data_IF_331486255803
#
_entry.id   IF_331486255803
#
_cell.length_a   1.000
_cell.length_b   1.000
_cell.length_c   1.000
_cell.angle_alpha   90.00
_cell.angle_beta   90.00
_cell.angle_gamma   90.00
#
_symmetry.space_group_name_H-M   'P 1'
#
loop_
_entity.id
_entity.type
_entity.pdbx_description
1 polymer ?
#
# COMPACT_ATOMS: atom_id res chain seq x y z
N UNK A 1 -35.34 -25.34 -13.66
CA UNK A 1 -34.54 -24.85 -14.01
C UNK A 1 -33.36 -25.09 -13.24
N UNK A 2 -32.47 -26.10 -13.40
CA UNK A 2 -31.45 -26.45 -12.41
C UNK A 2 -30.22 -25.38 -12.37
N UNK A 3 -29.09 -25.48 -11.76
CA UNK A 3 -28.08 -24.94 -11.36
C UNK A 3 -26.83 -25.30 -12.47
N UNK A 4 -26.53 -24.60 -13.57
CA UNK A 4 -25.40 -24.71 -14.42
C UNK A 4 -23.92 -24.18 -13.97
N UNK A 5 -23.39 -25.06 -13.86
CA UNK A 5 -21.84 -24.06 -13.57
C UNK A 5 -21.37 -23.26 -14.16
N UNK A 6 -20.62 -22.49 -13.65
CA UNK A 6 -20.30 -21.01 -14.09
C UNK A 6 -18.98 -21.02 -14.35
N UNK A 7 -18.33 -20.44 -15.34
CA UNK A 7 -16.54 -20.13 -15.16
C UNK A 7 -16.60 -19.04 -14.03
N UNK A 8 -15.20 -19.00 -13.50
CA UNK A 8 -15.37 -17.89 -12.74
C UNK A 8 -14.50 -17.28 -13.59
N UNK A 9 -15.33 -15.88 -14.21
CA UNK A 9 -14.72 -15.06 -15.09
C UNK A 9 -16.33 -13.61 -15.12
N UNK A 10 -16.02 -12.47 -15.38
CA UNK A 10 -16.76 -11.52 -15.17
C UNK A 10 -18.24 -11.87 -16.11
N UNK A 11 -19.31 -12.00 -15.40
CA UNK A 11 -20.70 -11.85 -16.24
C UNK A 11 -20.95 -10.83 -16.76
N UNK A 12 -21.36 -10.85 -18.13
CA UNK A 12 -21.42 -9.88 -19.06
C UNK A 12 -22.48 -9.77 -19.75
N UNK A 13 -23.55 -10.44 -18.81
CA UNK A 13 -24.76 -9.86 -19.30
C UNK A 13 -25.06 -9.07 -18.20
N UNK A 14 -25.96 -7.69 -17.99
CA UNK A 14 -26.08 -6.93 -17.05
C UNK A 14 -27.45 -7.45 -16.49
N UNK A 15 -28.04 -7.58 -16.55
CA UNK A 15 -29.36 -8.46 -15.78
C UNK A 15 -28.86 -9.70 -14.69
N UNK A 16 -28.35 -11.03 -15.81
CA UNK A 16 -27.80 -11.91 -14.75
C UNK A 16 -26.40 -11.46 -13.92
N UNK A 17 -25.80 -10.85 -14.01
CA UNK A 17 -24.91 -10.22 -13.09
C UNK A 17 -25.65 -9.59 -11.95
N UNK A 18 -26.53 -8.61 -12.16
CA UNK A 18 -27.12 -7.85 -11.06
C UNK A 18 -27.97 -9.37 -10.27
N UNK A 19 -28.42 -10.12 -10.88
CA UNK A 19 -29.05 -11.50 -9.78
C UNK A 19 -28.07 -12.01 -9.34
N UNK A 20 -26.89 -12.53 -9.82
CA UNK A 20 -26.00 -13.40 -9.15
C UNK A 20 -25.44 -12.51 -8.30
N UNK A 21 -24.95 -11.55 -8.27
CA UNK A 21 -24.51 -10.25 -7.43
C UNK A 21 -25.13 -10.55 -5.96
N UNK A 22 -26.74 -10.33 -6.28
CA UNK A 22 -27.52 -10.10 -4.96
C UNK A 22 -27.54 -11.51 -4.65
N UNK A 23 -27.56 -12.44 -4.91
CA UNK A 23 -27.57 -14.34 -4.61
C UNK A 23 -26.04 -14.45 -3.73
N UNK A 24 -25.28 -14.55 -4.35
CA UNK A 24 -23.81 -14.28 -4.06
C UNK A 24 -23.32 -13.36 -2.78
N UNK A 25 -24.20 -12.09 -3.13
CA UNK A 25 -23.45 -11.53 -1.85
C UNK A 25 -24.37 -11.87 -0.29
N UNK A 26 -26.03 -12.37 -0.62
CA UNK A 26 -26.41 -12.68 0.29
C UNK A 26 -25.82 -14.61 0.73
N UNK A 27 -25.22 -14.93 -0.05
CA UNK A 27 -24.98 -16.66 0.10
C UNK A 27 -23.59 -16.15 1.16
N UNK A 28 -22.61 -15.03 0.70
CA UNK A 28 -21.77 -14.90 1.47
C UNK A 28 -21.66 -14.22 2.99
N UNK A 29 -23.09 -13.56 2.78
CA UNK A 29 -22.96 -12.90 4.23
C UNK A 29 -23.68 -13.89 5.80
N UNK A 30 -24.43 -15.11 4.80
CA UNK A 30 -25.25 -16.47 4.95
C UNK A 30 -24.09 -16.89 5.68
N UNK A 31 -22.84 -17.06 4.94
CA UNK A 31 -21.27 -18.01 5.01
C UNK A 31 -20.56 -17.54 6.37
N UNK A 32 -20.36 -15.45 6.34
CA UNK A 32 -19.55 -14.87 7.62
C UNK A 32 -20.48 -15.11 8.74
N UNK A 33 -22.04 -15.54 8.51
CA UNK A 33 -22.90 -15.78 9.62
C UNK A 33 -22.27 -16.94 10.43
N UNK A 34 -22.88 -17.83 9.70
CA UNK A 34 -21.95 -18.94 10.21
C UNK A 34 -21.21 -19.51 10.87
N UNK A 35 -20.15 -18.70 10.00
CA UNK A 35 -18.37 -18.80 10.89
C UNK A 35 -18.80 -18.30 11.79
N UNK A 36 -19.54 -16.66 12.10
CA UNK A 36 -19.17 -15.88 13.41
C UNK A 36 -19.54 -16.85 14.46
N UNK A 37 -20.63 -17.54 14.39
CA UNK A 37 -21.41 -18.16 15.19
C UNK A 37 -21.13 -19.60 15.41
N UNK A 38 -20.68 -20.18 14.66
CA UNK A 38 -19.55 -21.80 14.96
C UNK A 38 -18.29 -21.49 15.58
N UNK A 39 -18.20 -20.37 15.25
CA UNK A 39 -16.08 -20.14 15.87
C UNK A 39 -16.20 -18.97 17.06
N UNK A 40 -17.26 -18.59 17.72
CA UNK A 40 -17.33 -17.19 18.41
C UNK A 40 -16.21 -16.25 18.10
N UNK A 41 -16.48 -15.73 16.27
CA UNK A 41 -15.51 -15.11 15.79
C UNK A 41 -16.08 -13.67 15.30
N UNK A 42 -15.71 -12.61 15.61
CA UNK A 42 -16.39 -11.41 14.78
C UNK A 42 -15.51 -11.23 13.41
N UNK A 43 -16.61 -11.00 13.03
CA UNK A 43 -16.65 -10.94 11.22
C UNK A 43 -17.15 -9.92 10.72
N UNK A 44 -16.65 -8.99 9.70
CA UNK A 44 -17.33 -8.08 8.93
C UNK A 44 -17.02 -8.37 7.16
N UNK A 45 -17.66 -7.64 6.87
CA UNK A 45 -17.87 -7.97 5.30
C UNK A 45 -18.29 -6.33 4.54
N UNK A 46 -17.83 -5.76 3.57
CA UNK A 46 -17.68 -4.91 2.86
C UNK A 46 -17.69 -5.12 1.38
N UNK A 47 -19.07 -4.64 0.50
CA UNK A 47 -19.19 -5.14 -0.90
C UNK A 47 -19.29 -4.12 -1.68
N UNK A 48 -18.73 -3.43 -2.07
CA UNK A 48 -19.07 -2.19 -3.48
C UNK A 48 -19.61 -2.68 -4.80
N UNK A 49 -21.02 -2.97 -4.63
CA UNK A 49 -21.01 -3.20 -6.80
C UNK A 49 -20.87 -2.32 -7.72
N UNK A 50 -20.33 -2.98 -8.91
CA UNK A 50 -20.32 -2.03 -10.34
C UNK A 50 -20.82 -1.05 -10.00
N UNK A 51 -22.17 -0.33 -9.78
CA UNK A 51 -22.57 1.32 -9.44
C UNK A 51 -22.44 1.67 -8.37
N UNK A 52 -21.41 1.36 -7.77
CA UNK A 52 -21.00 2.24 -6.47
C UNK A 52 -21.84 2.03 -5.19
N UNK A 53 -22.64 1.22 -5.36
CA UNK A 53 -23.46 0.97 -3.74
C UNK A 53 -22.91 0.05 -2.75
N UNK A 54 -22.99 0.51 -1.88
CA UNK A 54 -21.75 0.09 -0.89
C UNK A 54 -23.01 -0.75 0.20
N UNK A 55 -22.13 -1.95 0.08
CA UNK A 55 -23.09 -2.93 1.32
C UNK A 55 -22.64 -3.76 2.43
N UNK A 56 -22.80 -3.47 3.60
CA UNK A 56 -21.93 -3.82 4.71
C UNK A 56 -22.35 -5.34 5.75
N UNK A 57 -22.27 -6.21 6.48
CA UNK A 57 -22.76 -6.64 7.40
C UNK A 57 -21.46 -7.22 8.38
N UNK A 58 -21.95 -7.20 9.64
CA UNK A 58 -21.26 -7.61 10.80
C UNK A 58 -21.31 -8.46 11.82
N UNK A 59 -21.13 -9.53 12.16
CA UNK A 59 -21.07 -10.62 13.19
C UNK A 59 -20.43 -10.54 14.63
N UNK A 60 -21.03 -10.79 15.59
CA UNK A 60 -19.94 -10.89 16.64
C UNK A 60 -19.55 -9.77 17.32
N UNK A 61 -19.09 -8.89 16.80
CA UNK A 61 -19.38 -7.30 17.20
C UNK A 61 -19.64 -6.62 16.22
N UNK A 62 -19.94 -4.86 16.32
CA UNK A 62 -19.62 -3.90 15.86
C UNK A 62 -19.07 -3.73 14.40
N UNK A 63 -19.32 -3.46 13.46
CA UNK A 63 -18.24 -3.11 12.55
C UNK A 63 -17.48 -1.72 13.03
N UNK A 64 -18.04 -1.10 13.51
CA UNK A 64 -16.99 0.22 14.02
C UNK A 64 -15.69 -1.02 14.69
N UNK A 65 -16.20 -1.66 15.65
CA UNK A 65 -15.00 -1.78 16.57
C UNK A 65 -14.31 -3.14 15.99
N UNK A 66 -14.75 -3.54 14.76
CA UNK A 66 -13.84 -4.33 14.00
C UNK A 66 -13.03 -3.92 13.38
N UNK A 67 -13.64 -2.67 12.51
CA UNK A 67 -12.30 -1.84 11.90
C UNK A 67 -11.53 -0.77 12.66
N UNK A 68 -11.96 -0.69 14.02
CA UNK A 68 -10.51 -0.34 15.01
C UNK A 68 -9.60 -1.01 15.18
N UNK A 69 -10.02 -2.34 15.83
CA UNK A 69 -9.49 -2.99 15.88
C UNK A 69 -8.36 -3.26 14.85
N UNK A 70 -8.87 -3.79 13.55
CA UNK A 70 -8.13 -3.60 12.23
C UNK A 70 -7.11 -2.58 12.03
N UNK A 71 -7.55 -1.06 12.07
CA UNK A 71 -6.75 -0.34 11.59
C UNK A 71 -5.72 -0.08 12.93
N UNK A 72 -6.01 -0.15 14.14
CA UNK A 72 -4.94 -0.36 15.48
C UNK A 72 -3.53 -1.08 14.78
N UNK A 73 -3.96 -2.39 14.39
CA UNK A 73 -3.30 -3.65 14.22
C UNK A 73 -2.41 -3.53 12.82
N UNK A 74 -2.70 -2.62 12.07
CA UNK A 74 -2.54 -2.72 10.79
C UNK A 74 -1.95 -0.89 10.45
N UNK A 75 -1.60 -0.45 11.20
CA UNK A 75 -1.57 1.14 11.20
C UNK A 75 -0.69 1.22 10.19
N UNK A 76 0.42 0.55 9.99
CA UNK A 76 1.68 0.87 9.17
C UNK A 76 1.74 0.58 7.78
N UNK A 77 0.75 -0.38 7.58
CA UNK A 77 0.25 -1.09 6.27
C UNK A 77 -0.87 0.10 5.80
N UNK A 78 -2.07 0.71 6.66
CA UNK A 78 -2.63 1.34 6.01
C UNK A 78 -1.97 2.64 5.46
N UNK A 79 -0.89 3.28 6.29
CA UNK A 79 -0.17 4.32 5.93
C UNK A 79 0.30 3.74 4.53
N UNK A 80 1.01 2.74 4.48
CA UNK A 80 2.04 2.67 3.43
C UNK A 80 0.97 2.56 1.94
N UNK A 81 -0.46 1.99 2.55
CA UNK A 81 -1.08 2.39 1.21
C UNK A 81 -1.68 3.41 0.91
N UNK A 82 -2.12 4.33 1.93
CA UNK A 82 -2.70 5.62 1.60
C UNK A 82 -1.11 6.86 1.04
N UNK A 83 -0.38 6.60 1.36
CA UNK A 83 0.92 7.20 0.71
C UNK A 83 1.26 6.85 -0.73
N UNK A 84 0.83 5.58 -1.16
CA UNK A 84 0.70 4.73 -2.70
C UNK A 84 -0.80 5.73 -3.16
N UNK A 85 -1.84 5.59 -2.56
CA UNK A 85 -3.08 5.94 -3.31
C UNK A 85 -2.61 7.64 -3.53
N UNK A 86 -2.22 8.12 -2.41
CA UNK A 86 -1.85 9.88 -2.76
C UNK A 86 -0.56 10.24 -3.93
N UNK A 87 0.83 9.16 -4.09
CA UNK A 87 1.63 9.43 -5.05
C UNK A 87 0.92 8.74 -6.38
N UNK A 88 -0.27 8.15 -6.49
CA UNK A 88 -0.77 7.76 -7.91
C UNK A 88 -2.05 8.82 -8.44
N UNK A 89 -2.51 9.67 -7.45
CA UNK A 89 -3.03 10.59 -7.34
C UNK A 89 -3.03 12.10 -7.77
N UNK A 90 -1.70 12.05 -7.53
CA UNK A 90 -0.34 13.42 -7.88
C UNK A 90 -0.06 12.93 -8.73
N UNK A 91 0.02 13.30 -10.46
CA UNK A 91 0.46 13.17 -11.55
C UNK A 91 2.26 14.01 -10.86
N UNK A 92 3.19 13.68 -12.00
CA UNK A 92 4.60 13.94 -11.82
C UNK A 92 5.04 14.84 -10.78
N UNK A 93 6.11 15.25 -9.73
CA UNK A 93 6.60 16.27 -9.62
C UNK A 93 6.47 17.69 -10.59
N UNK A 94 6.64 17.49 -11.83
CA UNK A 94 6.42 18.61 -12.82
C UNK A 94 5.01 18.71 -12.38
N UNK A 95 4.33 18.88 -12.73
CA UNK A 95 2.68 19.27 -12.70
C UNK A 95 2.76 19.83 -11.22
N UNK A 96 3.26 19.81 -10.26
CA UNK A 96 3.16 20.40 -9.02
C UNK A 96 4.40 21.51 -9.35
N UNK A 97 5.42 21.74 -9.77
CA UNK A 97 6.30 22.61 -9.71
C UNK A 97 5.56 23.76 -10.91
N UNK A 98 4.42 23.42 -11.88
CA UNK A 98 3.92 24.24 -12.66
C UNK A 98 2.65 24.44 -12.41
N UNK A 99 2.32 24.20 -10.74
CA UNK A 99 1.23 24.53 -10.95
C UNK A 99 1.25 25.55 -9.36
N UNK A 100 2.92 25.90 -8.93
CA UNK A 100 3.49 26.42 -7.92
C UNK A 100 3.75 27.72 -8.74
N UNK A 101 4.64 27.58 -9.97
CA UNK A 101 5.20 28.51 -10.37
C UNK A 101 3.81 29.47 -11.25
N UNK A 102 2.57 28.85 -11.55
CA UNK A 102 1.45 29.59 -12.17
C UNK A 102 1.07 30.52 -10.83
N UNK A 103 0.93 29.68 -9.89
CA UNK A 103 0.10 30.68 -8.83
C UNK A 103 1.00 31.08 -8.19
N UNK A 104 2.33 31.19 -7.59
CA UNK A 104 2.90 32.04 -6.93
C UNK A 104 3.88 32.71 -7.18
N UNK A 105 4.50 32.40 -8.25
CA UNK A 105 5.37 32.80 -9.09
C UNK A 105 5.31 34.22 -10.38
N UNK A 106 3.75 33.53 -10.79
CA UNK A 106 3.20 34.75 -11.86
C UNK A 106 2.75 35.69 -11.16
N UNK A 107 2.28 37.09 -11.78
CA UNK A 107 1.72 38.14 -11.59
C UNK A 107 0.08 38.40 -10.60
N UNK A 108 -0.52 37.11 -10.43
CA UNK A 108 -1.49 36.56 -10.21
C UNK A 108 -1.78 36.51 -8.71
N UNK A 109 -0.92 36.43 -7.95
CA UNK A 109 -0.94 36.50 -6.33
C UNK A 109 -2.16 37.70 -5.63
N UNK A 110 -2.69 38.02 -6.20
CA UNK A 110 -3.79 39.29 -5.63
C UNK A 110 -5.12 38.15 -5.73
N UNK A 111 -5.25 37.61 -6.50
CA UNK A 111 -6.40 36.41 -6.38
C UNK A 111 -6.47 35.38 -5.71
N UNK A 112 -5.57 34.66 -5.08
CA UNK A 112 -5.28 33.49 -4.82
C UNK A 112 -6.06 33.78 -3.27
N UNK A 113 -7.40 32.48 -3.40
CA UNK A 113 -8.07 32.14 -2.49
C UNK A 113 -7.49 31.44 -1.16
N UNK A 114 -8.02 31.55 -0.07
CA UNK A 114 -7.29 30.85 1.36
C UNK A 114 -7.76 28.72 0.90
N UNK A 115 -8.54 28.94 0.56
CA UNK A 115 -8.91 27.37 0.09
C UNK A 115 -7.88 26.83 -1.14
N UNK A 116 -7.27 27.87 -1.81
CA UNK A 116 -6.53 27.40 -2.66
C UNK A 116 -4.80 26.94 -2.02
N UNK A 117 -4.74 27.58 -0.99
CA UNK A 117 -3.43 28.30 -0.30
C UNK A 117 -3.31 26.64 0.37
N UNK A 118 -4.86 26.24 1.09
CA UNK A 118 -4.57 25.44 2.16
C UNK A 118 -4.41 24.35 1.25
N UNK A 119 -5.11 23.63 0.23
CA UNK A 119 -4.87 22.50 -0.78
C UNK A 119 -3.72 22.64 -1.45
N UNK A 120 -2.57 23.54 -1.66
CA UNK A 120 -1.25 23.65 -2.00
C UNK A 120 -0.21 22.97 -0.86
N UNK A 121 -1.17 23.93 0.09
CA UNK A 121 0.11 23.01 1.26
C UNK A 121 -0.40 21.85 1.53
N UNK A 122 -1.55 21.11 1.79
CA UNK A 122 -1.36 19.70 1.61
C UNK A 122 -0.79 18.99 0.55
N UNK A 123 -0.85 19.33 -0.39
CA UNK A 123 -0.86 19.05 -1.78
C UNK A 123 1.25 18.87 -1.49
N UNK A 124 2.06 20.03 -1.71
CA UNK A 124 3.47 20.13 -0.96
C UNK A 124 3.50 19.34 -0.08
N UNK A 125 2.78 19.45 1.38
CA UNK A 125 3.76 18.04 2.55
C UNK A 125 2.73 16.83 2.10
N UNK A 126 2.11 16.34 0.97
CA UNK A 126 2.28 14.66 0.92
C UNK A 126 3.34 14.70 -0.14
N UNK A 127 3.65 15.41 -1.07
CA UNK A 127 4.59 14.98 -1.87
C UNK A 127 6.00 15.37 -1.31
N UNK A 128 6.02 15.88 -0.28
CA UNK A 128 7.49 16.13 0.72
C UNK A 128 7.47 14.40 1.35
N UNK A 129 6.18 14.13 2.09
CA UNK A 129 5.85 13.00 2.27
C UNK A 129 6.63 11.38 1.64
N UNK A 130 6.01 11.83 0.34
CA UNK A 130 6.22 10.45 -0.40
C UNK A 130 8.09 10.89 -1.21
N UNK A 131 8.99 12.00 -0.96
CA UNK A 131 9.56 12.25 -1.71
C UNK A 131 10.80 11.56 -0.15
N UNK A 132 10.33 11.68 1.07
CA UNK A 132 11.21 11.03 2.22
C UNK A 132 11.15 9.82 2.36
N UNK A 133 9.77 9.10 1.94
CA UNK A 133 9.57 7.64 1.82
C UNK A 133 10.60 7.59 1.04
N UNK A 134 10.08 7.81 -0.79
CA UNK A 134 11.36 7.00 -1.25
C UNK A 134 13.09 7.84 -1.23
N UNK A 135 13.43 8.31 0.07
CA UNK A 135 14.30 8.65 0.11
C UNK A 135 15.18 7.77 0.85
N UNK A 136 13.85 7.28 1.90
CA UNK A 136 14.45 6.60 2.88
C UNK A 136 14.02 4.73 2.64
N UNK A 137 13.59 4.24 1.28
CA UNK A 137 13.41 3.49 0.63
C UNK A 137 15.05 2.80 0.26
N UNK A 138 15.66 3.38 -1.08
CA UNK A 138 16.67 4.12 -1.70
C UNK A 138 17.73 3.95 -0.71
N UNK A 139 17.74 4.62 0.95
CA UNK A 139 19.10 4.32 1.69
C UNK A 139 18.52 3.13 2.26
N UNK A 140 17.77 2.26 2.30
CA UNK A 140 18.01 1.34 3.42
C UNK A 140 18.78 0.16 2.31
N UNK A 141 18.40 0.05 0.97
CA UNK A 141 18.73 -0.62 -0.12
C UNK A 141 20.54 -0.39 -0.39
N UNK A 142 20.64 0.92 -0.12
CA UNK A 142 22.34 0.99 -0.26
C UNK A 142 23.02 0.77 1.14
N UNK A 143 22.54 0.90 2.20
CA UNK A 143 22.57 0.11 3.69
C UNK A 143 22.91 -1.39 2.93
N UNK A 144 21.57 -2.14 2.91
CA UNK A 144 21.94 -3.56 2.59
C UNK A 144 23.08 -4.03 1.33
N UNK A 145 22.69 -2.88 0.34
CA UNK A 145 24.32 -3.62 -0.45
C UNK A 145 25.91 -3.32 0.19
N UNK A 146 25.84 -1.90 0.82
CA UNK A 146 27.02 -1.93 1.52
C UNK A 146 27.45 -2.88 2.92
N UNK A 147 26.09 -3.47 2.97
CA UNK A 147 26.86 -4.69 4.14
C UNK A 147 26.87 -5.84 3.78
N UNK A 148 26.81 -6.10 2.39
CA UNK A 148 26.97 -7.44 1.68
C UNK A 148 28.35 -7.27 1.31
N UNK A 149 28.69 -6.07 0.66
CA UNK A 149 29.96 -5.97 -0.04
C UNK A 149 31.02 -5.77 1.43
N UNK A 150 30.77 -5.46 2.18
CA UNK A 150 31.60 -5.37 3.48
C UNK A 150 32.20 -7.09 4.26
N UNK A 151 30.73 -7.91 4.14
CA UNK A 151 30.92 -9.39 4.16
C UNK A 151 31.82 -10.15 2.59
N UNK A 152 32.15 -9.50 2.17
CA UNK A 152 32.93 -10.25 0.46
C UNK A 152 34.40 -9.86 0.76
N UNK A 153 34.19 -8.79 1.22
CA UNK A 153 35.82 -7.92 1.15
C UNK A 153 36.64 -8.49 2.69
N UNK A 154 35.57 -9.23 3.53
CA UNK A 154 36.48 -9.87 5.08
C UNK A 154 36.71 -11.09 4.60
N UNK A 155 35.94 -11.85 3.59
CA UNK A 155 36.02 -12.76 3.20
C UNK A 155 37.43 -13.34 2.61
N UNK A 156 37.29 -11.73 1.23
CA UNK A 156 38.66 -11.53 0.62
C UNK A 156 40.00 -11.67 1.20
N UNK A 157 39.52 -10.79 1.91
CA UNK A 157 40.92 -10.58 3.42
C UNK A 157 41.34 -11.27 4.04
N UNK A 158 40.48 -12.39 4.44
CA UNK A 158 40.74 -13.28 5.09
C UNK A 158 42.05 -14.77 4.48
N UNK A 159 41.29 -14.60 3.59
CA UNK A 159 42.49 -15.27 2.09
C UNK A 159 43.32 -15.07 1.93
N UNK A 160 43.76 -13.80 1.40
CA UNK A 160 44.67 -13.06 1.26
C UNK A 160 45.79 -13.25 2.94
N UNK A 161 44.71 -12.62 3.99
CA UNK A 161 46.35 -12.83 4.78
C UNK A 161 46.64 -14.33 4.99
N UNK A 162 45.75 -15.42 5.36
CA UNK A 162 46.41 -16.66 5.16
C UNK A 162 47.64 -17.10 3.90
N UNK A 163 47.23 -16.77 2.31
CA UNK A 163 48.37 -16.52 1.92
C UNK A 163 49.25 -15.81 1.90
N UNK A 164 49.59 -14.94 2.46
CA UNK A 164 51.00 -13.95 3.48
C UNK A 164 51.23 -14.62 4.53
N UNK A 165 50.53 -15.05 5.31
CA UNK A 165 51.15 -16.17 6.12
C UNK A 165 51.80 -17.07 5.63
N UNK A 166 51.30 -18.53 4.74
CA UNK A 166 52.16 -19.16 4.05
C UNK A 166 53.45 -19.29 3.11
N UNK A 167 53.27 -17.75 3.00
CA UNK A 167 54.45 -17.47 1.67
C UNK A 167 55.39 -17.09 2.65
N UNK A 168 55.00 -16.28 4.06
CA UNK A 168 55.96 -16.07 5.18
C UNK A 168 56.37 -17.48 5.61
N UNK A 169 55.94 -18.15 5.46
CA UNK A 169 56.70 -19.41 6.43
C UNK A 169 57.41 -20.55 5.59
N UNK A 170 57.19 -20.22 4.26
CA UNK A 170 57.81 -20.96 3.25
C UNK A 170 59.41 -19.94 2.87
N UNK A 171 59.86 -18.76 2.79
CA UNK A 171 60.40 -18.42 2.96
C UNK A 171 61.90 -18.10 4.47
N UNK A 172 61.36 -19.19 5.55
CA UNK A 172 62.31 -18.96 6.44
C UNK A 172 63.07 -20.55 6.46
N UNK A 173 62.49 -21.25 5.34
CA UNK A 173 63.43 -22.69 4.80
C UNK A 173 64.25 -22.43 3.48
#
# INVERSE_FOLDING_TARGET
MGRKKLEIKRIENKSSRQVTFSKRRNGLIEKARQLSVLCDASVALLVVSASGKLYSFSSGDNLVKILDRYGKQHADDLKALDIQSKALNYGSHHELLELVESKLVGSNVKNVSVDTLVQLEEHLGTALSVTRAKKTELMLKLVENLKEKEKLLKAENQVLASQIYRQSTLSIH
#
